data_IF_150589582813
#
_entry.id   IF_150589582813
#
_cell.length_a   1.000
_cell.length_b   1.000
_cell.length_c   1.000
_cell.angle_alpha   90.00
_cell.angle_beta   90.00
_cell.angle_gamma   90.00
#
_symmetry.space_group_name_H-M   'P 1'
#
loop_
_entity.id
_entity.type
_entity.pdbx_description
1 polymer ?
#
# COMPACT_ATOMS: atom_id res chain seq x y z
N UNK A 1 10.67 28.00 2.67
CA UNK A 1 10.95 26.25 2.10
C UNK A 1 11.60 26.16 1.04
N UNK A 2 12.58 25.43 0.49
CA UNK A 2 13.32 25.36 -0.48
C UNK A 2 12.09 24.89 -1.68
N UNK A 3 11.78 25.62 -2.72
CA UNK A 3 10.79 25.32 -3.84
C UNK A 3 11.59 24.54 -4.92
N UNK A 4 11.19 23.13 -4.97
CA UNK A 4 11.70 22.14 -5.91
C UNK A 4 11.54 22.47 -6.85
N UNK A 5 13.05 23.05 -7.82
CA UNK A 5 12.64 23.21 -9.11
C UNK A 5 12.58 22.31 -10.13
N UNK A 6 12.07 22.16 -11.09
CA UNK A 6 11.60 20.65 -12.10
C UNK A 6 13.49 20.51 -12.36
N UNK A 7 14.03 19.72 -12.99
CA UNK A 7 15.20 19.58 -13.79
C UNK A 7 15.43 20.13 -15.31
N UNK A 8 16.21 21.46 -15.38
CA UNK A 8 15.92 21.74 -16.23
C UNK A 8 16.69 21.54 -17.82
N UNK A 9 15.94 21.58 -18.79
CA UNK A 9 16.63 20.97 -20.11
C UNK A 9 17.78 21.16 -20.47
N UNK A 10 18.45 21.91 -19.92
CA UNK A 10 19.89 21.91 -19.85
C UNK A 10 20.63 21.06 -19.10
N UNK A 11 20.76 20.18 -18.95
CA UNK A 11 21.94 19.30 -17.94
C UNK A 11 22.50 18.63 -17.97
N UNK A 12 23.58 18.89 -17.89
CA UNK A 12 25.14 18.18 -18.36
C UNK A 12 25.42 17.27 -17.87
N UNK A 13 24.47 16.36 -17.01
CA UNK A 13 24.42 15.15 -16.44
C UNK A 13 23.75 14.39 -17.39
N UNK A 14 22.59 14.95 -17.86
CA UNK A 14 21.56 13.98 -19.21
C UNK A 14 22.17 14.32 -20.61
N UNK A 15 22.73 15.27 -20.71
CA UNK A 15 23.42 15.43 -22.37
C UNK A 15 24.23 15.02 -22.50
N UNK A 16 25.25 14.60 -21.20
CA UNK A 16 26.49 13.68 -21.69
C UNK A 16 26.15 12.30 -21.87
N UNK A 17 25.05 11.66 -22.13
CA UNK A 17 24.87 10.47 -22.56
C UNK A 17 25.17 10.31 -23.76
N UNK A 18 26.39 9.86 -24.02
CA UNK A 18 26.35 9.30 -25.70
C UNK A 18 25.49 8.41 -26.00
N UNK A 19 24.94 8.61 -27.14
CA UNK A 19 24.16 7.63 -27.71
C UNK A 19 24.30 6.27 -28.19
N UNK A 20 24.45 5.23 -26.98
CA UNK A 20 24.34 3.99 -27.52
C UNK A 20 23.21 3.50 -28.09
N UNK A 21 23.17 2.77 -29.24
CA UNK A 21 22.41 2.44 -30.30
C UNK A 21 21.15 1.75 -29.60
N UNK A 22 19.96 3.35 -30.40
CA UNK A 22 18.77 2.48 -30.29
C UNK A 22 19.03 1.06 -30.91
N UNK A 23 17.56 0.06 -29.96
CA UNK A 23 17.76 -1.11 -30.53
C UNK A 23 16.51 -0.97 -31.45
N UNK A 24 16.33 -1.08 -32.62
CA UNK A 24 15.33 -1.41 -34.06
C UNK A 24 13.61 -2.03 -33.11
N UNK A 25 13.09 -1.05 -32.60
CA UNK A 25 11.67 -1.92 -32.40
C UNK A 25 10.90 -1.19 -33.51
N UNK A 26 9.74 -2.19 -34.61
CA UNK A 26 9.14 -1.54 -35.83
C UNK A 26 7.81 -0.33 -34.77
N UNK A 27 8.24 0.92 -35.20
CA UNK A 27 7.05 2.08 -34.97
C UNK A 27 6.41 1.72 -36.15
N UNK A 28 4.73 1.43 -35.73
CA UNK A 28 3.43 1.92 -36.46
C UNK A 28 3.13 3.31 -36.18
N UNK A 29 2.87 4.15 -37.06
CA UNK A 29 2.76 5.74 -37.57
C UNK A 29 1.36 6.12 -36.39
N UNK A 30 1.37 6.71 -35.88
CA UNK A 30 0.25 7.76 -36.23
C UNK A 30 0.43 9.35 -36.01
N UNK A 31 0.33 9.83 -37.12
CA UNK A 31 -0.18 11.17 -37.75
C UNK A 31 -1.26 12.20 -37.54
N UNK A 32 -1.23 13.07 -37.34
CA UNK A 32 -2.18 14.14 -37.45
C UNK A 32 -3.30 14.45 -36.85
N UNK A 33 -3.39 15.28 -36.05
CA UNK A 33 -3.35 16.57 -35.23
C UNK A 33 -5.07 16.61 -36.07
N UNK A 34 -6.08 17.44 -34.90
CA UNK A 34 -7.47 18.33 -35.27
C UNK A 34 -7.87 19.24 -34.05
N UNK A 35 -7.39 20.00 -33.70
CA UNK A 35 -7.46 21.16 -32.82
C UNK A 35 -9.17 21.45 -32.93
N UNK A 36 -9.86 21.69 -31.73
CA UNK A 36 -11.16 21.96 -32.25
C UNK A 36 -11.52 22.51 -30.39
N UNK A 37 -11.89 23.88 -30.67
CA UNK A 37 -11.98 25.13 -29.89
C UNK A 37 -12.70 24.92 -28.86
N UNK A 38 -12.50 25.21 -27.74
CA UNK A 38 -12.84 25.65 -26.41
C UNK A 38 -14.53 26.17 -26.65
N UNK A 39 -15.19 25.52 -25.41
CA UNK A 39 -16.57 26.05 -25.23
C UNK A 39 -16.51 26.12 -23.34
N UNK A 40 -17.09 27.11 -23.34
CA UNK A 40 -16.98 27.00 -21.72
C UNK A 40 -18.46 26.82 -21.33
N UNK A 41 -18.82 25.29 -20.67
CA UNK A 41 -20.07 25.39 -19.92
C UNK A 41 -19.77 24.70 -18.22
N UNK A 42 -19.75 25.53 -17.48
CA UNK A 42 -19.68 25.42 -16.27
C UNK A 42 -20.48 24.65 -15.90
N UNK A 43 -20.53 23.53 -15.37
CA UNK A 43 -21.10 21.80 -14.54
C UNK A 43 -20.20 22.13 -13.44
N UNK A 44 -20.78 22.94 -12.07
CA UNK A 44 -20.23 22.43 -11.13
C UNK A 44 -20.86 20.73 -10.68
N UNK A 45 -19.92 20.09 -10.50
CA UNK A 45 -20.40 18.69 -10.02
C UNK A 45 -19.58 18.49 -8.80
N UNK A 46 -19.75 18.82 -7.90
CA UNK A 46 -19.37 18.38 -6.25
C UNK A 46 -19.93 16.81 -6.15
N UNK A 47 -18.43 15.86 -6.11
CA UNK A 47 -19.35 14.51 -5.02
C UNK A 47 -18.21 14.09 -4.89
N UNK A 48 -17.72 14.42 -3.47
CA UNK A 48 -16.74 13.23 -3.28
C UNK A 48 -17.47 12.02 -2.79
N UNK A 49 -17.22 11.37 -3.53
CA UNK A 49 -17.30 9.74 -3.40
C UNK A 49 -16.43 9.16 -3.35
N UNK A 50 -16.03 8.42 -2.05
CA UNK A 50 -15.07 7.32 -1.79
C UNK A 50 -15.86 6.26 -1.47
N UNK A 51 -16.03 5.71 -3.44
CA UNK A 51 -16.85 4.60 -3.59
C UNK A 51 -15.34 3.57 -2.67
N UNK A 52 -15.66 2.51 -1.43
CA UNK A 52 -15.10 1.35 -1.42
C UNK A 52 -15.80 0.29 -2.44
N UNK A 53 -15.05 -0.31 -3.09
CA UNK A 53 -15.46 -1.19 -3.75
C UNK A 53 -16.08 -2.17 -2.97
N UNK A 54 -17.39 -2.75 -3.74
CA UNK A 54 -18.62 -3.73 -2.80
C UNK A 54 -18.26 -4.66 -2.02
N UNK A 55 -17.13 -5.27 -2.63
CA UNK A 55 -16.62 -6.33 -1.87
C UNK A 55 -15.74 -6.08 -0.52
N UNK A 56 -15.60 -5.36 -0.13
CA UNK A 56 -14.96 -4.86 1.41
C UNK A 56 -16.33 -5.15 2.06
N UNK A 57 -17.38 -5.05 1.91
CA UNK A 57 -18.75 -5.31 2.92
C UNK A 57 -18.79 -6.67 3.18
N UNK A 58 -18.31 -7.52 2.34
CA UNK A 58 -18.55 -8.97 3.00
C UNK A 58 -18.69 -9.50 4.33
N UNK A 59 -19.58 -9.71 4.60
CA UNK A 59 -19.74 -10.49 6.41
C UNK A 59 -18.28 -11.63 6.47
N UNK A 60 -17.86 -12.36 5.67
CA UNK A 60 -16.71 -13.25 5.63
C UNK A 60 -15.39 -12.44 6.19
N UNK A 61 -15.19 -11.30 5.64
CA UNK A 61 -13.79 -10.46 5.86
C UNK A 61 -14.11 -9.46 7.22
N UNK A 62 -15.18 -8.99 7.39
CA UNK A 62 -15.44 -8.76 8.61
C UNK A 62 -15.53 -9.78 9.58
N UNK A 63 -15.27 -10.83 8.95
CA UNK A 63 -15.30 -12.23 10.40
C UNK A 63 -13.12 -12.44 10.67
N UNK A 64 -12.75 -12.08 9.41
CA UNK A 64 -11.75 -12.09 9.66
C UNK A 64 -10.99 -11.25 10.30
N UNK A 65 -11.56 -9.58 9.56
CA UNK A 65 -10.98 -8.82 10.44
C UNK A 65 -11.00 -8.82 12.02
N UNK A 66 -12.29 -9.61 12.64
CA UNK A 66 -13.13 -9.07 14.33
C UNK A 66 -12.19 -10.38 14.48
N UNK A 67 -11.55 -11.32 13.74
CA UNK A 67 -10.82 -12.38 14.73
C UNK A 67 -9.27 -12.10 14.62
N UNK A 68 -8.51 -10.71 13.98
CA UNK A 68 -7.20 -10.43 13.56
C UNK A 68 -7.21 -9.48 15.02
N UNK A 69 -8.14 -8.76 15.32
CA UNK A 69 -8.33 -7.80 16.33
C UNK A 69 -7.34 -8.36 17.78
N UNK A 70 -7.12 -9.98 17.70
CA UNK A 70 -6.76 -10.19 19.21
C UNK A 70 -5.52 -10.82 18.82
N UNK A 71 -5.24 -10.29 17.61
CA UNK A 71 -3.72 -11.02 16.95
C UNK A 71 -2.83 -9.77 16.47
N UNK A 72 -3.39 -8.63 15.90
CA UNK A 72 -2.75 -7.94 15.10
C UNK A 72 -2.93 -6.15 15.49
N UNK A 73 -1.59 -5.53 15.46
CA UNK A 73 -1.84 -4.19 16.30
C UNK A 73 -3.41 -3.38 14.90
N UNK A 74 -3.36 -2.08 15.65
CA UNK A 74 -4.48 -1.68 14.85
C UNK A 74 -3.31 -0.61 14.50
N UNK A 75 -3.52 -0.10 13.46
CA UNK A 75 -2.99 1.44 12.64
C UNK A 75 -3.05 2.75 13.42
N UNK A 76 -4.36 2.90 14.61
CA UNK A 76 -4.97 4.26 15.55
C UNK A 76 -3.76 4.08 16.86
N UNK A 77 -2.57 2.92 16.60
CA UNK A 77 -1.78 2.82 17.99
C UNK A 77 -0.43 3.62 17.47
N UNK A 78 -0.43 4.06 15.94
CA UNK A 78 0.68 4.54 15.39
C UNK A 78 0.55 6.20 16.09
N UNK A 79 1.65 6.27 16.40
CA UNK A 79 2.15 7.93 17.32
C UNK A 79 2.12 9.13 16.51
N UNK A 80 2.67 8.65 14.72
CA UNK A 80 3.21 9.56 14.20
C UNK A 80 1.33 9.51 13.45
N UNK A 81 1.12 11.02 12.75
CA UNK A 81 0.08 11.17 11.42
C UNK A 81 0.33 10.92 10.97
N UNK A 82 0.67 9.81 9.65
CA UNK A 82 1.06 9.62 8.70
C UNK A 82 -0.03 9.72 7.35
N UNK A 83 0.20 10.40 6.42
CA UNK A 83 -0.58 10.51 5.24
C UNK A 83 -1.26 9.00 4.53
N UNK A 84 -2.63 9.34 4.43
CA UNK A 84 -3.43 8.09 4.01
C UNK A 84 -3.24 7.49 3.46
N UNK A 85 -2.27 7.44 2.66
CA UNK A 85 -1.40 6.71 1.44
C UNK A 85 -0.20 5.62 1.91
N UNK A 86 0.63 6.59 2.83
CA UNK A 86 1.79 5.96 3.32
C UNK A 86 0.84 4.73 4.27
N UNK A 87 -0.01 5.27 5.64
CA UNK A 87 -0.58 4.11 6.02
C UNK A 87 -1.29 3.04 5.93
N UNK A 88 -2.04 3.04 4.44
CA UNK A 88 -2.46 2.16 3.37
C UNK A 88 -1.64 1.29 3.42
N UNK A 89 0.27 1.54 2.86
CA UNK A 89 0.90 0.69 2.34
C UNK A 89 1.31 -0.15 3.29
N UNK A 90 0.92 0.23 4.80
CA UNK A 90 1.93 -0.50 5.29
C UNK A 90 0.58 -1.13 6.17
N UNK A 91 -0.64 -1.30 5.94
CA UNK A 91 -1.72 -1.68 6.71
C UNK A 91 -2.58 -3.11 5.78
N UNK A 92 -2.84 -4.56 5.77
CA UNK A 92 -3.28 -5.71 5.37
C UNK A 92 -4.72 -4.88 4.91
N UNK A 93 -4.88 -4.98 3.44
CA UNK A 93 -5.61 -4.84 2.78
C UNK A 93 -7.10 -5.81 3.23
N UNK A 94 -6.85 -6.69 4.02
CA UNK A 94 -7.93 -7.81 4.40
C UNK A 94 -8.59 -7.28 5.74
N UNK A 95 -7.88 -7.06 6.60
CA UNK A 95 -8.51 -7.11 7.93
C UNK A 95 -7.97 -5.87 8.37
N UNK A 96 -7.52 -4.39 7.78
CA UNK A 96 -7.16 -3.09 7.81
C UNK A 96 -6.16 -2.95 9.52
N UNK A 97 -5.47 -3.89 9.60
CA UNK A 97 -4.67 -3.48 11.25
C UNK A 97 -3.07 -3.51 10.10
N UNK A 98 -2.44 -3.60 11.06
CA UNK A 98 -0.55 -3.24 10.81
C UNK A 98 -0.29 -4.60 10.14
N UNK A 99 0.54 -4.80 9.47
CA UNK A 99 0.99 -5.95 8.65
C UNK A 99 1.64 -6.80 9.50
N UNK A 100 1.13 -7.64 9.97
CA UNK A 100 1.91 -8.95 10.56
C UNK A 100 2.50 -10.04 9.75
N UNK A 101 3.25 -10.89 10.10
CA UNK A 101 4.20 -12.06 8.84
C UNK A 101 3.87 -11.38 7.42
N UNK A 102 4.43 -9.88 6.74
CA UNK A 102 4.13 -9.81 5.92
C UNK A 102 4.37 -10.36 4.64
N UNK A 103 3.26 -10.96 3.64
CA UNK A 103 3.62 -11.44 2.14
C UNK A 103 3.69 -10.20 1.21
N UNK A 104 3.87 -10.52 0.07
CA UNK A 104 3.90 -9.43 -1.14
C UNK A 104 2.73 -10.66 -2.12
N UNK A 105 2.09 -10.24 -3.04
CA UNK A 105 1.16 -10.58 -4.07
C UNK A 105 2.27 -10.38 -5.48
N UNK A 106 2.03 -11.30 -6.63
CA UNK A 106 3.07 -11.03 -7.55
C UNK A 106 3.07 -10.04 -8.29
N UNK A 107 1.64 -9.63 -8.07
CA UNK A 107 1.04 -8.18 -8.10
C UNK A 107 0.98 -7.09 -6.98
N UNK A 108 2.00 -6.94 -6.49
CA UNK A 108 3.39 -5.96 -5.63
C UNK A 108 2.00 -5.63 -4.37
N UNK A 109 0.94 -6.02 -3.93
CA UNK A 109 -0.07 -5.85 -3.22
C UNK A 109 0.13 -7.13 -2.01
N UNK A 110 0.41 -5.89 -0.77
CA UNK A 110 0.42 -6.41 0.71
C UNK A 110 -0.39 -6.70 1.35
N UNK A 111 -0.25 -8.21 2.13
CA UNK A 111 -1.07 -8.86 2.95
C UNK A 111 -0.54 -9.05 4.53
N UNK A 112 -1.03 -9.40 5.73
CA UNK A 112 -0.88 -10.66 6.22
C UNK A 112 -0.72 -11.90 6.00
N UNK A 113 0.15 -12.75 6.36
CA UNK A 113 0.24 -14.36 5.54
C UNK A 113 -1.01 -15.05 5.79
N UNK A 114 -1.71 -15.14 7.61
CA UNK A 114 -3.03 -15.31 7.96
C UNK A 114 -4.05 -14.94 7.42
N UNK A 115 -4.18 -13.34 6.63
CA UNK A 115 -5.13 -12.81 6.06
C UNK A 115 -5.75 -13.37 4.37
N UNK A 116 -4.51 -13.34 4.17
CA UNK A 116 -4.62 -13.74 2.66
C UNK A 116 -4.59 -15.56 2.47
N UNK A 117 -4.48 -16.14 3.20
CA UNK A 117 -4.82 -17.52 3.20
C UNK A 117 -6.08 -17.95 3.48
N UNK A 118 -6.57 -17.15 4.67
CA UNK A 118 -7.98 -17.19 4.95
C UNK A 118 -8.98 -17.02 3.80
N UNK A 119 -8.66 -15.61 3.40
CA UNK A 119 -9.02 -15.28 1.64
C UNK A 119 -9.31 -16.16 0.86
N UNK A 120 -8.09 -17.00 0.12
CA UNK A 120 -7.84 -17.96 -0.44
C UNK A 120 -9.42 -18.90 -0.50
N UNK A 121 -8.99 -19.75 0.98
CA UNK A 121 -9.53 -20.26 1.21
C UNK A 121 -11.55 -20.21 1.06
N UNK A 122 -11.96 -18.83 1.56
CA UNK A 122 -13.29 -18.38 1.46
C UNK A 122 -13.89 -17.90 0.23
N UNK A 123 -12.64 -16.70 -0.37
CA UNK A 123 -13.09 -15.96 -1.24
C UNK A 123 -12.65 -16.98 -2.53
N UNK A 124 -11.84 -17.21 -2.70
CA UNK A 124 -10.69 -17.86 -3.59
C UNK A 124 -9.49 -17.30 -4.51
N UNK A 125 -9.05 -17.59 -5.35
CA UNK A 125 -7.41 -17.49 -5.54
C UNK A 125 -7.15 -16.34 -6.12
N UNK A 126 -7.52 -14.81 -5.83
CA UNK A 126 -7.65 -13.67 -6.45
C UNK A 126 -7.14 -12.76 -5.22
N UNK A 127 -6.20 -11.75 -5.70
CA UNK A 127 -6.04 -10.30 -4.69
C UNK A 127 -6.89 -9.93 -4.40
N UNK A 128 -7.26 -9.57 -3.26
CA UNK A 128 -8.08 -8.81 -2.54
C UNK A 128 -8.53 -6.89 -3.21
N UNK A 129 -6.95 -6.67 -3.54
CA UNK A 129 -6.75 -5.56 -3.79
C UNK A 129 -6.92 -4.88 -5.39
N UNK A 130 -6.78 -6.19 -6.20
CA UNK A 130 -6.74 -5.65 -7.80
C UNK A 130 -7.68 -6.83 -8.36
N UNK A 131 -7.87 -7.97 -8.02
CA UNK A 131 -8.95 -9.30 -8.41
C UNK A 131 -8.02 -9.96 -9.69
N UNK A 132 -6.64 -9.73 -9.58
CA UNK A 132 -5.68 -10.28 -10.22
C UNK A 132 -5.31 -11.63 -9.84
N UNK A 133 -5.22 -12.81 -10.35
CA UNK A 133 -4.94 -14.20 -10.01
C UNK A 133 -4.03 -14.49 -9.34
N UNK A 134 -3.99 -14.79 -8.10
CA UNK A 134 -3.15 -14.84 -7.31
C UNK A 134 -2.97 -16.54 -6.31
N UNK A 135 -2.10 -17.72 -6.36
CA UNK A 135 -1.93 -18.33 -5.98
C UNK A 135 -1.39 -18.49 -4.34
N UNK A 136 -1.60 -19.53 -3.36
CA UNK A 136 -0.58 -19.05 -2.26
C UNK A 136 0.61 -19.22 -2.42
N UNK A 137 1.04 -20.19 -3.64
CA UNK A 137 2.66 -20.72 -4.13
C UNK A 137 3.26 -19.22 -4.72
N UNK A 138 2.25 -18.14 -4.64
CA UNK A 138 3.03 -17.16 -5.24
C UNK A 138 3.16 -15.56 -4.16
N UNK A 139 3.20 -15.90 -2.92
CA UNK A 139 3.23 -14.87 -2.02
C UNK A 139 4.59 -15.28 -1.59
N UNK A 140 5.41 -13.94 -1.78
CA UNK A 140 6.71 -13.95 -1.40
C UNK A 140 6.54 -12.97 -0.43
N UNK A 141 7.72 -13.23 0.57
CA UNK A 141 8.52 -11.71 1.56
C UNK A 141 8.77 -10.89 0.88
N UNK A 142 7.63 -9.63 1.47
CA UNK A 142 8.30 -7.84 1.05
C UNK A 142 9.88 -7.94 0.78
N UNK A 143 9.78 -6.76 0.28
CA UNK A 143 11.77 -6.67 -0.03
C UNK A 143 12.04 -5.84 1.37
N UNK A 144 13.15 -6.48 1.94
CA UNK A 144 14.14 -5.81 2.88
C UNK A 144 13.77 -4.68 3.46
N UNK A 145 14.04 -3.47 2.64
CA UNK A 145 13.75 -2.11 3.02
C UNK A 145 12.71 -2.20 3.25
N UNK A 146 11.42 -2.57 2.81
CA UNK A 146 10.29 -2.24 3.35
C UNK A 146 10.25 -2.61 4.65
N UNK A 147 10.93 -3.84 4.88
CA UNK A 147 10.10 -4.39 5.99
C UNK A 147 11.12 -3.78 7.36
N UNK A 148 12.03 -3.09 6.89
CA UNK A 148 12.96 -2.51 8.03
C UNK A 148 12.06 -0.94 8.09
N UNK A 149 11.76 -0.49 7.27
CA UNK A 149 10.35 0.31 7.09
C UNK A 149 9.50 0.39 8.25
N UNK A 150 8.71 -0.74 8.02
CA UNK A 150 7.15 -1.48 8.98
C UNK A 150 7.85 -1.86 10.28
N UNK A 151 9.32 -2.49 10.27
CA UNK A 151 9.88 -2.53 11.97
C UNK A 151 10.56 -1.53 12.34
N UNK A 152 10.43 0.02 11.86
CA UNK A 152 10.80 0.73 12.22
C UNK A 152 9.30 1.78 12.92
N UNK A 153 8.05 1.63 12.80
CA UNK A 153 7.16 2.74 13.02
C UNK A 153 7.34 2.23 14.65
N UNK A 154 6.45 3.73 14.50
CA UNK A 154 6.53 3.91 16.33
C UNK A 154 5.26 3.34 16.69
N UNK A 155 4.58 3.00 17.90
CA UNK A 155 3.41 2.58 18.40
C UNK A 155 3.41 2.50 19.78
N UNK A 156 2.08 3.23 20.63
CA UNK A 156 1.92 3.22 21.68
C UNK A 156 1.62 2.26 22.00
N UNK A 157 1.62 1.62 23.78
CA UNK A 157 1.17 0.88 23.96
C UNK A 157 -0.40 0.45 24.01
N UNK A 158 -0.53 -0.93 23.64
CA UNK A 158 -2.18 -1.27 24.33
C UNK A 158 -2.39 -1.32 25.61
N UNK A 159 -1.78 -1.59 26.36
CA UNK A 159 -2.02 -1.94 27.86
C UNK A 159 -2.70 -0.82 28.63
N UNK A 160 -3.51 -0.50 29.23
CA UNK A 160 -3.49 0.33 29.75
C UNK A 160 -2.89 0.86 31.07
N UNK A 161 -2.52 2.11 30.93
CA UNK A 161 -1.69 2.55 32.28
C UNK A 161 -0.07 2.41 31.75
N UNK A 162 0.10 2.31 30.34
CA UNK A 162 1.56 1.95 29.70
C UNK A 162 1.57 3.20 28.68
N UNK A 163 2.39 4.17 28.91
CA UNK A 163 2.43 5.21 27.86
C UNK A 163 3.71 5.36 27.17
N UNK A 164 4.46 4.17 27.34
CA UNK A 164 5.65 3.69 26.46
C UNK A 164 5.19 3.52 25.22
N UNK A 165 6.63 4.20 23.94
CA UNK A 165 6.07 4.23 22.85
C UNK A 165 7.17 3.31 22.31
N UNK A 166 7.01 2.44 21.48
CA UNK A 166 7.74 1.15 20.53
C UNK A 166 7.88 1.00 19.36
N UNK A 167 9.02 0.23 19.25
CA UNK A 167 9.08 0.31 17.79
C UNK A 167 8.43 -1.14 17.58
N UNK A 168 7.76 -0.85 16.30
CA UNK A 168 7.18 -2.03 15.90
C UNK A 168 8.04 -3.28 15.95
N UNK A 169 8.91 -3.93 15.37
CA UNK A 169 10.54 -4.61 15.52
C UNK A 169 10.28 -5.07 16.84
N UNK A 170 10.26 -4.21 18.08
CA UNK A 170 10.40 -4.53 19.53
C UNK A 170 9.16 -5.13 20.40
N UNK A 171 8.10 -4.89 19.95
CA UNK A 171 6.45 -5.11 20.37
C UNK A 171 6.20 -6.26 20.94
N UNK A 172 6.70 -7.17 20.59
CA UNK A 172 6.06 -8.63 21.37
C UNK A 172 7.30 -8.31 22.46
N UNK A 173 8.55 -7.94 22.67
CA UNK A 173 9.41 -8.07 23.79
C UNK A 173 8.87 -6.68 24.56
N UNK A 174 8.26 -5.49 24.65
CA UNK A 174 7.96 -5.18 25.51
C UNK A 174 6.37 -5.51 26.22
N UNK A 175 5.58 -5.92 25.09
CA UNK A 175 4.27 -7.22 25.74
C UNK A 175 4.68 -8.06 26.84
N UNK A 176 5.88 -9.00 26.72
CA UNK A 176 6.16 -9.71 27.23
C UNK A 176 6.39 -9.39 29.18
N UNK A 177 6.83 -7.93 29.10
CA UNK A 177 7.54 -7.25 30.08
C UNK A 177 6.07 -7.19 31.07
N UNK A 178 4.65 -6.94 30.64
CA UNK A 178 3.84 -6.32 31.40
C UNK A 178 2.98 -7.86 31.99
N UNK A 179 3.76 -9.18 31.83
CA UNK A 179 3.03 -10.28 32.03
C UNK A 179 3.51 -10.32 33.57
#
# INVERSE_FOLDING_TARGET
AVEWKPHCSKCDVCSSSKNWGKRKTTMHQNSLIKKRKLNVEHRTNNKNGKISPLWKKNRTLNQIRNKCKQIHLDSNLLVVDYPSDFTKSITCQVCEHILSDAVQTSCKHLFCRICILKYFKIMGCYCPSCRHTCFPTDLAPPVKSFLNILNSLVLKCAVTGCDEEILLGKYSQHIAKHK
#
